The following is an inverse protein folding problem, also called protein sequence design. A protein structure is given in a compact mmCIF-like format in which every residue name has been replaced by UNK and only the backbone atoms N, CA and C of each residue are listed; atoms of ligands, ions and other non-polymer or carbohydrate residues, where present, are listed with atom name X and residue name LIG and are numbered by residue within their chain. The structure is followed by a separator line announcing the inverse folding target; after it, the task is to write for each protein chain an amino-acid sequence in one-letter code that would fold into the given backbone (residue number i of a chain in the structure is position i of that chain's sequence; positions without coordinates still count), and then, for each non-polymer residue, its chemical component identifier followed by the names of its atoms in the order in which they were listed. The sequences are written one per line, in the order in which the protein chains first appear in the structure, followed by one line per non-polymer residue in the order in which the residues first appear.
data_IF_590636364719
#
_entry.id   IF_590636364719
#
_cell.length_a   1.000
_cell.length_b   1.000
_cell.length_c   1.000
_cell.angle_alpha   90.00
_cell.angle_beta   90.00
_cell.angle_gamma   90.00
#
_symmetry.space_group_name_H-M   'P 1'
#
loop_
_entity.id
_entity.type
_entity.pdbx_description
1 polymer ?
2 non-polymer ?
3 non-polymer ?
4 non-polymer ?
5 water ?
#
# COMPACT_ATOMS: atom_id res chain seq x y z
N UNK A 1 -20.44 -21.67 -6.38
CA UNK A 1 -21.71 -21.31 -5.68
C UNK A 1 -21.98 -19.79 -5.61
N UNK A 2 -21.15 -19.00 -6.31
CA UNK A 2 -21.20 -17.56 -6.23
C UNK A 2 -21.36 -16.93 -7.64
N UNK A 3 -21.92 -17.63 -8.58
CA UNK A 3 -22.10 -17.12 -9.92
C UNK A 3 -20.86 -17.05 -10.77
N UNK A 4 -20.93 -16.26 -11.82
CA UNK A 4 -19.85 -16.23 -12.84
C UNK A 4 -19.29 -14.87 -13.08
N UNK A 5 -19.99 -13.79 -12.86
CA UNK A 5 -19.60 -12.43 -13.33
C UNK A 5 -19.46 -11.41 -12.24
N UNK A 6 -18.51 -10.51 -12.44
CA UNK A 6 -18.36 -9.30 -11.65
C UNK A 6 -19.26 -8.21 -12.22
N UNK A 7 -19.47 -7.16 -11.46
CA UNK A 7 -20.26 -6.04 -12.00
C UNK A 7 -19.65 -5.50 -13.30
N UNK A 8 -20.50 -5.02 -14.19
CA UNK A 8 -20.07 -4.48 -15.42
C UNK A 8 -19.19 -3.25 -15.27
N UNK A 9 -19.36 -2.50 -14.19
CA UNK A 9 -18.58 -1.33 -13.96
C UNK A 9 -17.42 -1.58 -12.97
N UNK A 10 -17.05 -2.80 -12.73
CA UNK A 10 -15.97 -3.09 -11.81
C UNK A 10 -14.66 -2.43 -12.31
N UNK A 11 -13.85 -1.96 -11.35
CA UNK A 11 -12.55 -1.42 -11.69
C UNK A 11 -11.54 -2.57 -11.70
N UNK A 12 -10.80 -2.67 -12.81
CA UNK A 12 -9.78 -3.70 -13.06
C UNK A 12 -8.49 -3.00 -13.35
N UNK A 13 -7.50 -3.13 -12.47
CA UNK A 13 -6.26 -2.45 -12.64
C UNK A 13 -5.05 -3.21 -12.19
N UNK A 14 -3.92 -2.52 -12.24
CA UNK A 14 -2.68 -2.94 -11.62
C UNK A 14 -2.09 -1.75 -10.90
N UNK A 15 -1.16 -2.02 -9.98
CA UNK A 15 -0.67 -1.03 -9.08
C UNK A 15 0.86 -0.96 -9.09
N UNK A 16 1.37 0.24 -8.85
CA UNK A 16 2.78 0.54 -8.65
C UNK A 16 2.91 1.64 -7.57
N UNK A 17 4.13 1.97 -7.21
CA UNK A 17 4.51 3.10 -6.36
C UNK A 17 5.69 3.80 -6.97
N UNK A 18 5.79 5.10 -6.77
CA UNK A 18 6.76 5.92 -7.48
C UNK A 18 8.18 5.50 -7.25
N UNK A 19 8.60 5.34 -5.99
CA UNK A 19 10.00 5.03 -5.76
C UNK A 19 10.33 3.64 -6.32
N UNK A 20 9.36 2.75 -6.35
CA UNK A 20 9.63 1.38 -6.82
C UNK A 20 9.86 1.32 -8.31
N UNK A 21 9.31 2.27 -9.07
CA UNK A 21 9.38 2.16 -10.54
C UNK A 21 10.06 3.33 -11.28
N UNK A 22 10.05 4.55 -10.71
CA UNK A 22 10.31 5.72 -11.56
C UNK A 22 11.76 5.90 -11.97
N UNK A 23 12.71 5.70 -11.08
CA UNK A 23 14.06 6.15 -11.38
C UNK A 23 14.12 7.65 -11.45
N UNK A 24 15.09 8.14 -12.25
CA UNK A 24 15.23 9.56 -12.49
C UNK A 24 15.20 10.33 -11.17
N UNK A 25 16.01 9.87 -10.22
CA UNK A 25 15.89 10.33 -8.83
C UNK A 25 16.31 11.75 -8.60
N UNK A 26 17.16 12.32 -9.47
CA UNK A 26 17.58 13.70 -9.37
C UNK A 26 17.02 14.55 -10.49
N UNK A 27 16.21 14.05 -11.36
CA UNK A 27 15.79 14.79 -12.52
C UNK A 27 14.68 15.74 -12.19
N UNK A 28 14.67 16.83 -12.94
CA UNK A 28 13.55 17.75 -12.96
C UNK A 28 13.21 18.26 -11.53
N UNK A 29 14.21 18.56 -10.76
CA UNK A 29 14.03 19.16 -9.49
C UNK A 29 13.69 18.25 -8.32
N UNK A 30 13.62 16.91 -8.56
CA UNK A 30 13.26 16.02 -7.45
C UNK A 30 14.22 16.18 -6.30
N UNK A 31 13.70 16.22 -5.08
CA UNK A 31 14.48 16.18 -3.89
C UNK A 31 14.84 14.80 -3.43
N UNK A 32 15.61 14.71 -2.36
CA UNK A 32 16.01 13.44 -1.78
C UNK A 32 14.89 12.92 -0.90
N UNK A 33 14.52 11.65 -1.01
CA UNK A 33 13.57 11.02 -0.13
C UNK A 33 14.28 10.12 0.89
N UNK A 34 13.53 9.72 1.90
CA UNK A 34 14.10 8.78 2.88
C UNK A 34 14.53 7.48 2.24
N UNK A 35 13.88 7.06 1.16
CA UNK A 35 14.24 5.85 0.46
C UNK A 35 15.51 5.98 -0.40
N UNK A 36 15.79 7.19 -0.88
CA UNK A 36 17.10 7.43 -1.46
C UNK A 36 18.18 7.24 -0.40
N UNK A 37 18.01 7.91 0.72
CA UNK A 37 18.99 7.79 1.81
C UNK A 37 19.16 6.35 2.25
N UNK A 38 18.04 5.66 2.47
CA UNK A 38 18.07 4.32 3.02
C UNK A 38 18.68 3.31 2.04
N UNK A 39 18.24 3.36 0.78
CA UNK A 39 18.75 2.39 -0.17
C UNK A 39 20.22 2.63 -0.47
N UNK A 40 20.73 3.85 -0.29
CA UNK A 40 22.14 4.14 -0.43
C UNK A 40 22.93 3.90 0.83
N UNK A 41 22.32 3.34 1.85
CA UNK A 41 23.04 2.96 3.09
C UNK A 41 23.45 1.50 2.94
N UNK A 42 24.76 1.23 3.01
CA UNK A 42 25.22 -0.16 2.89
C UNK A 42 24.47 -1.10 3.82
N UNK A 43 24.04 -2.23 3.26
CA UNK A 43 23.45 -3.30 4.01
C UNK A 43 21.95 -3.21 4.20
N UNK A 44 21.30 -2.09 3.89
CA UNK A 44 19.87 -1.98 4.13
C UNK A 44 19.02 -2.71 3.08
N UNK A 45 19.56 -2.85 1.86
CA UNK A 45 18.85 -3.55 0.78
C UNK A 45 19.58 -4.86 0.53
N UNK A 46 18.87 -5.94 0.35
CA UNK A 46 19.47 -7.29 0.35
C UNK A 46 20.47 -7.53 -0.77
N UNK A 47 20.31 -6.86 -1.90
CA UNK A 47 21.02 -7.20 -3.12
C UNK A 47 21.80 -6.05 -3.68
N UNK A 48 22.04 -5.02 -2.85
CA UNK A 48 22.84 -3.90 -3.32
C UNK A 48 22.21 -3.01 -4.38
N UNK A 49 20.93 -3.13 -4.58
CA UNK A 49 20.23 -2.29 -5.54
C UNK A 49 19.61 -1.10 -4.84
N UNK A 50 19.19 -0.14 -5.70
CA UNK A 50 18.51 1.07 -5.25
C UNK A 50 17.40 1.36 -6.22
N UNK A 51 16.62 2.41 -5.91
CA UNK A 51 15.65 2.94 -6.85
C UNK A 51 16.20 3.97 -7.80
N UNK A 52 17.52 4.11 -7.97
CA UNK A 52 18.03 5.16 -8.83
C UNK A 52 17.52 5.08 -10.23
N UNK A 53 17.40 3.90 -10.78
CA UNK A 53 16.82 3.66 -12.10
C UNK A 53 15.53 2.92 -12.02
N UNK A 54 15.51 1.82 -11.27
CA UNK A 54 14.28 1.02 -11.11
C UNK A 54 13.78 0.59 -12.49
N UNK A 55 12.51 0.88 -12.82
CA UNK A 55 11.96 0.56 -14.12
C UNK A 55 12.08 1.73 -15.09
N UNK A 56 12.70 2.81 -14.68
CA UNK A 56 12.81 4.02 -15.48
C UNK A 56 11.46 4.54 -15.90
N UNK A 57 10.42 4.38 -15.08
CA UNK A 57 9.10 4.78 -15.46
C UNK A 57 8.88 6.29 -15.46
N UNK A 58 9.77 7.08 -14.87
CA UNK A 58 9.65 8.51 -15.09
C UNK A 58 9.71 8.84 -16.56
N UNK A 59 10.62 8.16 -17.29
CA UNK A 59 10.74 8.30 -18.72
C UNK A 59 9.87 7.34 -19.50
N UNK A 60 9.54 6.17 -18.95
CA UNK A 60 8.95 5.08 -19.70
C UNK A 60 7.50 4.80 -19.29
N UNK A 61 6.83 5.77 -18.64
CA UNK A 61 5.43 5.54 -18.23
C UNK A 61 4.58 5.26 -19.44
N UNK A 62 4.92 5.75 -20.63
CA UNK A 62 4.14 5.42 -21.81
C UNK A 62 4.22 3.93 -22.16
N UNK A 63 5.36 3.32 -21.91
CA UNK A 63 5.47 1.87 -22.03
C UNK A 63 4.55 1.16 -21.04
N UNK A 64 4.51 1.71 -19.82
CA UNK A 64 3.64 1.15 -18.79
C UNK A 64 2.18 1.25 -19.22
N UNK A 65 1.79 2.40 -19.82
CA UNK A 65 0.44 2.55 -20.39
C UNK A 65 0.19 1.52 -21.47
N UNK A 66 1.20 1.28 -22.35
CA UNK A 66 1.07 0.24 -23.36
C UNK A 66 0.76 -1.11 -22.74
N UNK A 67 1.41 -1.44 -21.62
CA UNK A 67 1.15 -2.74 -20.95
C UNK A 67 -0.28 -2.75 -20.41
N UNK A 68 -0.70 -1.70 -19.69
CA UNK A 68 -2.05 -1.62 -19.14
C UNK A 68 -3.10 -1.79 -20.25
N UNK A 69 -2.85 -1.13 -21.38
CA UNK A 69 -3.75 -1.24 -22.55
C UNK A 69 -3.77 -2.66 -23.12
N UNK A 70 -2.61 -3.28 -23.24
CA UNK A 70 -2.52 -4.67 -23.74
C UNK A 70 -3.27 -5.59 -22.81
N UNK A 71 -3.29 -5.30 -21.51
CA UNK A 71 -3.99 -6.11 -20.53
C UNK A 71 -5.50 -5.80 -20.51
N UNK A 72 -5.94 -4.78 -21.19
CA UNK A 72 -7.38 -4.42 -21.20
C UNK A 72 -7.89 -3.93 -19.85
N UNK A 73 -7.02 -3.39 -19.04
CA UNK A 73 -7.42 -2.85 -17.77
C UNK A 73 -8.18 -1.53 -17.97
N UNK A 74 -8.88 -1.06 -16.94
CA UNK A 74 -9.60 0.21 -17.00
C UNK A 74 -9.15 1.15 -15.92
N UNK A 75 -8.07 0.88 -15.20
CA UNK A 75 -7.59 1.74 -14.16
C UNK A 75 -6.14 1.44 -13.90
N UNK A 76 -5.45 2.42 -13.31
CA UNK A 76 -4.03 2.28 -12.95
C UNK A 76 -3.87 2.93 -11.58
N UNK A 77 -3.41 2.18 -10.59
CA UNK A 77 -3.07 2.70 -9.28
C UNK A 77 -1.59 2.98 -9.24
N UNK A 78 -1.24 4.25 -9.00
CA UNK A 78 0.15 4.65 -8.97
C UNK A 78 0.30 5.72 -7.90
N UNK A 79 1.51 6.03 -7.50
CA UNK A 79 1.72 7.11 -6.55
C UNK A 79 2.42 8.28 -7.16
N UNK A 80 2.18 9.44 -6.55
CA UNK A 80 2.88 10.69 -6.84
C UNK A 80 3.97 10.84 -5.80
N UNK A 81 5.18 11.15 -6.24
CA UNK A 81 6.32 11.32 -5.37
C UNK A 81 6.32 12.73 -4.76
N UNK A 82 6.05 12.84 -3.48
CA UNK A 82 6.15 14.14 -2.75
C UNK A 82 7.50 14.82 -3.10
N UNK A 83 8.61 14.12 -3.12
CA UNK A 83 9.91 14.79 -3.50
C UNK A 83 9.91 15.50 -4.82
N UNK A 84 9.07 15.08 -5.77
CA UNK A 84 8.99 15.81 -7.04
C UNK A 84 8.12 17.04 -6.96
N UNK A 85 7.17 17.09 -6.02
CA UNK A 85 6.15 18.12 -5.93
C UNK A 85 6.59 19.26 -4.99
N UNK A 86 7.10 18.90 -3.84
CA UNK A 86 7.61 19.85 -2.81
C UNK A 86 8.98 19.32 -2.44
N UNK A 87 10.03 19.64 -3.20
CA UNK A 87 11.33 18.98 -2.96
C UNK A 87 11.87 19.17 -1.57
N UNK A 88 11.58 20.30 -0.91
CA UNK A 88 12.06 20.59 0.45
C UNK A 88 11.11 20.00 1.47
N UNK A 89 10.05 19.31 1.08
CA UNK A 89 9.08 18.74 2.00
C UNK A 89 8.02 19.74 2.39
N UNK A 90 8.48 20.85 2.98
CA UNK A 90 7.69 22.05 3.27
C UNK A 90 8.36 23.18 2.58
N UNK A 91 7.72 23.85 1.68
CA UNK A 91 8.39 24.86 0.87
C UNK A 91 7.67 25.02 -0.44
N UNK A 92 8.33 25.66 -1.40
CA UNK A 92 7.72 25.93 -2.66
C UNK A 92 7.39 24.65 -3.44
N UNK A 93 6.44 24.79 -4.33
CA UNK A 93 6.18 23.73 -5.28
C UNK A 93 7.22 23.69 -6.38
N UNK A 94 7.34 22.54 -7.00
CA UNK A 94 8.18 22.31 -8.20
C UNK A 94 7.20 22.10 -9.34
N UNK A 95 6.85 23.15 -10.07
CA UNK A 95 5.83 23.00 -11.08
C UNK A 95 6.20 21.95 -12.10
N UNK A 96 7.48 21.79 -12.42
CA UNK A 96 7.89 20.73 -13.35
C UNK A 96 7.43 19.35 -12.88
N UNK A 97 7.46 19.10 -11.58
CA UNK A 97 6.99 17.82 -11.06
C UNK A 97 5.54 17.62 -11.28
N UNK A 98 4.75 18.65 -10.96
CA UNK A 98 3.31 18.58 -11.18
C UNK A 98 2.96 18.40 -12.64
N UNK A 99 3.70 19.09 -13.51
CA UNK A 99 3.41 19.01 -14.91
C UNK A 99 3.72 17.61 -15.48
N UNK A 100 4.71 16.93 -14.96
CA UNK A 100 4.96 15.54 -15.34
C UNK A 100 3.74 14.67 -15.07
N UNK A 101 3.21 14.78 -13.83
CA UNK A 101 2.08 13.97 -13.49
C UNK A 101 0.80 14.38 -14.22
N UNK A 102 0.67 15.69 -14.54
CA UNK A 102 -0.43 16.14 -15.34
C UNK A 102 -0.42 15.49 -16.72
N UNK A 103 0.75 15.45 -17.36
CA UNK A 103 0.82 14.79 -18.66
C UNK A 103 0.53 13.30 -18.54
N UNK A 104 1.04 12.65 -17.49
CA UNK A 104 0.77 11.23 -17.28
C UNK A 104 -0.74 10.98 -17.07
N UNK A 105 -1.40 11.80 -16.28
CA UNK A 105 -2.83 11.70 -16.08
C UNK A 105 -3.57 11.86 -17.40
N UNK A 106 -3.17 12.82 -18.21
CA UNK A 106 -3.83 13.01 -19.51
C UNK A 106 -3.59 11.80 -20.43
N UNK A 107 -2.38 11.23 -20.40
CA UNK A 107 -2.11 10.03 -21.18
C UNK A 107 -2.97 8.86 -20.71
N UNK A 108 -3.10 8.69 -19.40
CA UNK A 108 -3.96 7.61 -18.85
C UNK A 108 -5.39 7.79 -19.28
N UNK A 109 -5.93 8.97 -19.08
CA UNK A 109 -7.33 9.18 -19.42
C UNK A 109 -7.54 9.04 -20.93
N UNK A 110 -6.57 9.46 -21.77
CA UNK A 110 -6.69 9.29 -23.21
C UNK A 110 -6.76 7.81 -23.61
N UNK A 111 -6.16 6.96 -22.80
CA UNK A 111 -6.10 5.52 -23.01
C UNK A 111 -7.30 4.82 -22.33
N UNK A 112 -8.20 5.50 -21.68
CA UNK A 112 -9.27 4.84 -20.97
C UNK A 112 -8.86 4.17 -19.67
N UNK A 113 -7.85 4.70 -19.03
CA UNK A 113 -7.32 4.16 -17.76
C UNK A 113 -7.58 5.18 -16.69
N UNK A 114 -8.45 4.83 -15.76
CA UNK A 114 -8.78 5.75 -14.64
C UNK A 114 -7.62 5.82 -13.68
N UNK A 115 -7.09 7.00 -13.37
CA UNK A 115 -5.99 7.13 -12.40
C UNK A 115 -6.51 6.96 -10.98
N UNK A 116 -5.97 6.06 -10.21
CA UNK A 116 -6.21 5.91 -8.78
C UNK A 116 -4.95 6.33 -8.08
N UNK A 117 -4.88 7.57 -7.62
CA UNK A 117 -3.62 8.15 -7.19
C UNK A 117 -3.39 7.96 -5.72
N UNK A 118 -2.25 7.47 -5.30
CA UNK A 118 -1.79 7.44 -3.94
C UNK A 118 -0.90 8.66 -3.70
N UNK A 119 -1.20 9.50 -2.71
CA UNK A 119 -0.37 10.65 -2.43
C UNK A 119 0.91 10.29 -1.70
N UNK A 120 0.84 9.36 -0.73
CA UNK A 120 2.02 8.98 0.06
C UNK A 120 2.22 7.48 0.02
N UNK A 121 3.21 7.07 -0.76
CA UNK A 121 3.68 5.68 -0.82
C UNK A 121 5.12 5.63 -0.44
N UNK A 122 5.44 6.22 0.72
CA UNK A 122 6.59 5.94 1.59
C UNK A 122 7.80 6.83 1.38
N UNK A 123 7.77 7.65 0.32
CA UNK A 123 8.88 8.48 -0.11
C UNK A 123 8.86 9.85 0.56
N UNK A 124 8.92 9.86 1.89
CA UNK A 124 8.97 11.12 2.64
C UNK A 124 10.22 11.93 2.19
N UNK A 125 10.03 13.24 1.96
CA UNK A 125 11.20 14.09 1.75
C UNK A 125 12.19 13.99 2.91
N UNK A 126 13.47 13.78 2.58
CA UNK A 126 14.51 13.70 3.58
C UNK A 126 14.58 14.93 4.49
N UNK A 127 14.38 16.15 3.96
CA UNK A 127 14.43 17.29 4.88
C UNK A 127 13.44 17.18 5.99
N UNK A 128 12.29 16.59 5.79
CA UNK A 128 11.33 16.40 6.87
C UNK A 128 11.81 15.37 7.85
N UNK A 129 12.39 14.25 7.40
CA UNK A 129 13.01 13.28 8.31
C UNK A 129 14.11 13.92 9.14
N UNK A 130 14.86 14.88 8.59
CA UNK A 130 15.88 15.58 9.35
C UNK A 130 15.28 16.38 10.51
N UNK A 131 14.02 16.68 10.44
CA UNK A 131 13.24 17.31 11.51
C UNK A 131 12.28 16.32 12.20
N UNK A 132 12.65 15.06 12.28
CA UNK A 132 12.01 13.96 12.95
C UNK A 132 11.02 13.18 12.12
N UNK A 133 10.70 13.67 10.91
CA UNK A 133 9.87 12.88 10.03
C UNK A 133 8.51 12.62 10.63
N UNK A 134 8.02 11.39 10.59
CA UNK A 134 6.75 11.07 11.15
C UNK A 134 6.78 11.09 12.69
N UNK A 135 7.91 11.36 13.29
CA UNK A 135 8.00 11.69 14.71
C UNK A 135 7.67 13.12 15.02
N UNK A 136 7.19 13.91 14.11
CA UNK A 136 6.83 15.30 14.35
C UNK A 136 5.42 15.56 13.82
N UNK A 137 4.58 16.24 14.60
CA UNK A 137 3.29 16.67 14.18
C UNK A 137 3.38 17.60 12.95
N UNK A 138 4.46 18.36 12.84
CA UNK A 138 4.61 19.24 11.71
C UNK A 138 4.59 18.52 10.38
N UNK A 139 5.09 17.28 10.36
CA UNK A 139 5.10 16.51 9.10
C UNK A 139 3.66 16.23 8.66
N UNK A 140 2.74 15.98 9.62
CA UNK A 140 1.35 15.82 9.30
C UNK A 140 0.76 17.07 8.65
N UNK A 141 1.07 18.24 9.23
CA UNK A 141 0.58 19.50 8.70
C UNK A 141 1.09 19.72 7.26
N UNK A 142 2.38 19.51 7.02
CA UNK A 142 2.86 19.79 5.70
C UNK A 142 2.49 18.70 4.69
N UNK A 143 2.21 17.46 5.12
CA UNK A 143 1.62 16.48 4.26
C UNK A 143 0.29 16.99 3.73
N UNK A 144 -0.56 17.55 4.61
CA UNK A 144 -1.81 18.07 4.17
C UNK A 144 -1.67 19.22 3.16
N UNK A 145 -0.66 20.07 3.36
CA UNK A 145 -0.35 21.13 2.39
C UNK A 145 0.03 20.54 1.03
N UNK A 146 0.81 19.48 1.01
CA UNK A 146 1.15 18.77 -0.23
C UNK A 146 -0.08 18.21 -0.90
N UNK A 147 -0.97 17.57 -0.11
CA UNK A 147 -2.17 17.01 -0.67
C UNK A 147 -3.04 18.08 -1.35
N UNK A 148 -3.13 19.26 -0.68
CA UNK A 148 -3.84 20.42 -1.22
C UNK A 148 -3.27 20.81 -2.58
N UNK A 149 -1.94 20.99 -2.63
CA UNK A 149 -1.25 21.38 -3.87
C UNK A 149 -1.65 20.43 -4.99
N UNK A 150 -1.53 19.14 -4.75
CA UNK A 150 -1.72 18.18 -5.82
C UNK A 150 -3.15 18.16 -6.30
N UNK A 151 -4.11 18.12 -5.38
CA UNK A 151 -5.54 18.12 -5.73
C UNK A 151 -5.95 19.35 -6.48
N UNK A 152 -5.40 20.52 -6.10
CA UNK A 152 -5.78 21.74 -6.78
C UNK A 152 -5.45 21.64 -8.24
N UNK A 153 -4.33 21.00 -8.59
CA UNK A 153 -3.90 20.92 -10.00
C UNK A 153 -4.48 19.76 -10.74
N UNK A 154 -4.63 18.59 -10.10
CA UNK A 154 -5.01 17.37 -10.82
C UNK A 154 -6.44 16.93 -10.52
N UNK A 155 -7.11 17.54 -9.52
CA UNK A 155 -8.43 17.09 -9.13
C UNK A 155 -9.56 17.42 -10.08
N UNK A 156 -9.28 18.18 -11.14
CA UNK A 156 -10.24 18.34 -12.20
C UNK A 156 -10.33 17.06 -13.07
N UNK A 157 -9.35 16.18 -12.99
CA UNK A 157 -9.27 14.99 -13.82
C UNK A 157 -9.25 13.71 -13.03
N UNK A 158 -8.73 13.74 -11.82
CA UNK A 158 -8.61 12.54 -10.98
C UNK A 158 -9.66 12.68 -9.85
N UNK A 159 -10.62 11.76 -9.82
CA UNK A 159 -11.60 11.71 -8.78
C UNK A 159 -11.17 10.86 -7.61
N UNK A 160 -10.43 9.78 -7.82
CA UNK A 160 -10.17 8.78 -6.78
C UNK A 160 -8.80 8.91 -6.25
N UNK A 161 -8.66 9.29 -4.98
CA UNK A 161 -7.43 9.57 -4.30
C UNK A 161 -7.27 8.77 -3.05
N UNK A 162 -6.10 8.28 -2.72
CA UNK A 162 -5.76 7.76 -1.44
C UNK A 162 -4.73 8.65 -0.80
N UNK A 163 -4.88 8.93 0.50
CA UNK A 163 -3.87 9.69 1.21
C UNK A 163 -2.60 8.88 1.42
N UNK A 164 -2.68 7.85 2.22
CA UNK A 164 -1.60 7.00 2.61
C UNK A 164 -1.75 5.60 2.06
N UNK A 165 -0.59 4.96 1.82
CA UNK A 165 -0.50 3.53 1.58
C UNK A 165 0.18 2.89 2.74
N UNK A 166 -0.50 1.93 3.39
CA UNK A 166 0.10 1.07 4.43
C UNK A 166 0.84 1.85 5.52
N UNK A 167 0.10 2.68 6.29
CA UNK A 167 0.75 3.34 7.40
C UNK A 167 1.38 2.39 8.42
N UNK A 168 0.85 1.16 8.58
CA UNK A 168 1.50 0.25 9.50
C UNK A 168 2.94 0.00 9.05
N UNK A 169 3.18 -0.13 7.74
CA UNK A 169 4.55 -0.32 7.29
C UNK A 169 5.41 0.90 7.56
N UNK A 170 4.91 2.08 7.16
CA UNK A 170 5.70 3.30 7.35
C UNK A 170 6.08 3.48 8.82
N UNK A 171 5.16 3.26 9.74
CA UNK A 171 5.41 3.41 11.16
C UNK A 171 6.24 2.28 11.71
N UNK A 172 5.74 1.04 11.56
CA UNK A 172 6.32 -0.03 12.31
C UNK A 172 7.60 -0.59 11.60
N UNK A 173 7.59 -0.72 10.27
CA UNK A 173 8.81 -1.14 9.58
C UNK A 173 9.79 0.00 9.53
N UNK A 174 9.34 1.24 9.40
CA UNK A 174 10.24 2.36 9.23
C UNK A 174 10.85 2.93 10.52
N UNK A 175 10.11 2.84 11.65
CA UNK A 175 10.56 3.46 12.86
C UNK A 175 10.73 2.51 14.05
N UNK A 176 10.14 1.34 14.02
CA UNK A 176 10.23 0.33 15.10
C UNK A 176 11.15 -0.82 14.74
N UNK A 177 10.93 -1.48 13.58
CA UNK A 177 11.72 -2.67 13.23
C UNK A 177 12.96 -2.32 12.41
N UNK A 178 13.00 -1.13 11.83
CA UNK A 178 14.16 -0.68 11.10
C UNK A 178 14.39 -1.26 9.75
N UNK A 179 13.43 -2.01 9.21
CA UNK A 179 13.65 -2.72 7.95
C UNK A 179 13.37 -1.83 6.74
N UNK A 180 12.55 -0.78 6.93
CA UNK A 180 12.21 0.19 5.93
C UNK A 180 12.73 1.56 6.30
N UNK A 181 12.81 2.46 5.33
CA UNK A 181 13.21 3.82 5.55
C UNK A 181 12.24 4.47 6.54
N UNK A 182 12.72 5.35 7.44
CA UNK A 182 14.12 5.79 7.56
C UNK A 182 15.04 4.83 8.33
N UNK A 183 14.48 3.83 8.99
CA UNK A 183 15.30 2.79 9.59
C UNK A 183 15.53 2.84 11.05
N UNK A 184 14.66 3.53 11.80
CA UNK A 184 14.76 3.57 13.24
C UNK A 184 14.23 2.30 13.87
N UNK A 185 14.62 2.10 15.13
CA UNK A 185 14.35 0.86 15.84
C UNK A 185 13.85 1.10 17.24
N UNK A 186 12.71 1.73 17.38
CA UNK A 186 12.20 2.01 18.70
C UNK A 186 10.68 1.95 18.68
N UNK A 187 10.10 1.18 19.60
CA UNK A 187 8.66 1.00 19.58
C UNK A 187 7.93 2.31 19.81
N UNK A 188 8.31 3.09 20.80
CA UNK A 188 7.65 4.35 21.02
C UNK A 188 7.72 5.28 19.80
N UNK A 189 8.85 5.28 19.11
CA UNK A 189 8.92 6.07 17.88
C UNK A 189 7.99 5.54 16.83
N UNK A 190 7.87 4.22 16.68
CA UNK A 190 6.93 3.68 15.74
C UNK A 190 5.49 4.03 16.05
N UNK A 191 5.10 3.95 17.33
CA UNK A 191 3.75 4.29 17.68
C UNK A 191 3.46 5.77 17.52
N UNK A 192 4.45 6.63 17.82
CA UNK A 192 4.29 8.05 17.55
C UNK A 192 4.13 8.30 16.08
N UNK A 193 4.97 7.66 15.23
CA UNK A 193 4.83 7.82 13.81
C UNK A 193 3.45 7.36 13.36
N UNK A 194 2.91 6.30 13.89
CA UNK A 194 1.61 5.82 13.51
C UNK A 194 0.54 6.88 13.73
N UNK A 195 0.63 7.61 14.86
CA UNK A 195 -0.34 8.66 15.19
C UNK A 195 -0.18 9.85 14.26
N UNK A 196 1.05 10.27 13.97
CA UNK A 196 1.23 11.40 13.08
C UNK A 196 0.87 11.05 11.63
N UNK A 197 1.03 9.78 11.21
CA UNK A 197 0.54 9.33 9.93
C UNK A 197 -0.99 9.45 9.88
N UNK A 198 -1.66 8.88 10.90
CA UNK A 198 -3.15 9.03 10.91
C UNK A 198 -3.60 10.47 10.96
N UNK A 199 -2.92 11.29 11.76
CA UNK A 199 -3.26 12.71 11.83
C UNK A 199 -3.05 13.36 10.49
N UNK A 200 -1.93 13.09 9.82
CA UNK A 200 -1.65 13.62 8.50
C UNK A 200 -2.71 13.19 7.49
N UNK A 201 -3.12 11.94 7.55
CA UNK A 201 -4.23 11.47 6.73
C UNK A 201 -5.47 12.36 6.96
N UNK A 202 -5.86 12.57 8.23
CA UNK A 202 -7.10 13.27 8.46
C UNK A 202 -7.01 14.73 8.08
N UNK A 203 -5.86 15.39 8.36
CA UNK A 203 -5.66 16.74 7.97
C UNK A 203 -5.69 16.86 6.46
N UNK A 204 -5.11 15.89 5.75
CA UNK A 204 -5.08 15.89 4.30
C UNK A 204 -6.48 15.74 3.73
N UNK A 205 -7.30 14.85 4.29
CA UNK A 205 -8.65 14.71 3.78
C UNK A 205 -9.35 16.05 3.83
N UNK A 206 -9.24 16.73 4.97
CA UNK A 206 -9.95 18.02 5.09
C UNK A 206 -9.35 19.03 4.13
N UNK A 207 -8.05 19.09 3.97
CA UNK A 207 -7.45 20.03 3.04
C UNK A 207 -7.88 19.73 1.62
N UNK A 208 -7.96 18.45 1.26
CA UNK A 208 -8.36 18.09 -0.09
C UNK A 208 -9.82 18.45 -0.34
N UNK A 209 -10.70 18.27 0.62
CA UNK A 209 -12.12 18.67 0.43
C UNK A 209 -12.18 20.18 0.14
N UNK A 210 -11.41 20.99 0.79
CA UNK A 210 -11.48 22.44 0.59
C UNK A 210 -10.82 22.86 -0.70
N UNK A 211 -9.79 22.14 -1.17
CA UNK A 211 -9.01 22.50 -2.35
C UNK A 211 -9.61 21.87 -3.61
N UNK A 212 -10.53 20.91 -3.48
CA UNK A 212 -11.10 20.10 -4.56
C UNK A 212 -11.68 21.00 -5.63
N UNK A 213 -11.32 20.90 -6.95
CA UNK A 213 -12.19 21.65 -7.89
C UNK A 213 -13.50 20.96 -8.22
N UNK A 214 -13.64 19.71 -7.84
CA UNK A 214 -14.90 18.96 -7.99
C UNK A 214 -14.96 17.96 -6.78
N UNK A 215 -16.14 17.41 -6.51
CA UNK A 215 -16.18 16.44 -5.45
C UNK A 215 -15.25 15.25 -5.72
N UNK A 216 -14.53 14.80 -4.70
CA UNK A 216 -13.58 13.70 -4.81
C UNK A 216 -14.05 12.51 -4.08
N UNK A 217 -13.53 11.34 -4.44
CA UNK A 217 -13.70 10.09 -3.71
C UNK A 217 -12.41 9.80 -3.01
N UNK A 218 -12.30 10.07 -1.73
CA UNK A 218 -11.06 9.99 -0.99
C UNK A 218 -11.05 8.78 -0.09
N UNK A 219 -9.96 8.02 -0.11
CA UNK A 219 -9.78 6.87 0.75
C UNK A 219 -8.41 6.86 1.38
N UNK A 220 -8.16 5.76 2.09
CA UNK A 220 -6.87 5.40 2.64
C UNK A 220 -6.66 3.94 2.23
N UNK A 221 -5.39 3.50 2.15
CA UNK A 221 -5.07 2.13 1.80
C UNK A 221 -4.35 1.46 2.96
N UNK A 222 -4.92 0.36 3.46
CA UNK A 222 -4.32 -0.37 4.58
C UNK A 222 -3.94 -1.78 4.15
N UNK A 223 -2.76 -2.23 4.57
CA UNK A 223 -2.50 -3.68 4.60
C UNK A 223 -3.26 -4.27 5.75
N UNK A 224 -3.94 -5.36 5.52
CA UNK A 224 -4.65 -6.07 6.58
C UNK A 224 -4.26 -7.53 6.53
N UNK A 225 -4.01 -8.13 7.69
CA UNK A 225 -3.63 -9.51 7.83
C UNK A 225 -4.66 -10.24 8.67
N UNK A 226 -5.57 -11.01 8.06
CA UNK A 226 -6.52 -11.78 8.90
C UNK A 226 -5.68 -12.75 9.74
N UNK A 227 -6.04 -12.80 11.03
CA UNK A 227 -5.27 -13.49 12.04
C UNK A 227 -6.14 -14.56 12.70
N UNK A 228 -5.56 -15.71 12.98
CA UNK A 228 -6.32 -16.86 13.47
C UNK A 228 -5.50 -17.49 14.55
N UNK A 229 -6.09 -17.84 15.71
CA UNK A 229 -5.31 -18.46 16.78
C UNK A 229 -4.99 -19.90 16.37
N UNK A 230 -3.79 -20.38 16.70
CA UNK A 230 -3.40 -21.72 16.36
C UNK A 230 -4.16 -22.75 17.15
N UNK A 231 -4.68 -22.40 18.33
CA UNK A 231 -5.56 -23.25 19.14
C UNK A 231 -6.51 -22.31 19.82
N UNK A 232 -7.49 -22.87 20.52
CA UNK A 232 -8.44 -22.05 21.29
C UNK A 232 -7.97 -21.77 22.70
N UNK A 233 -6.73 -22.03 23.04
CA UNK A 233 -6.28 -21.74 24.38
C UNK A 233 -6.38 -20.22 24.67
N UNK A 234 -6.58 -19.86 25.93
CA UNK A 234 -6.50 -18.46 26.26
C UNK A 234 -5.22 -17.80 25.73
N UNK A 235 -4.12 -18.50 25.83
CA UNK A 235 -2.86 -17.93 25.44
C UNK A 235 -2.79 -17.68 23.92
N UNK A 236 -3.19 -18.64 23.11
CA UNK A 236 -3.12 -18.47 21.67
C UNK A 236 -4.16 -17.47 21.17
N UNK A 237 -5.37 -17.51 21.74
CA UNK A 237 -6.38 -16.54 21.36
C UNK A 237 -5.91 -15.13 21.69
N UNK A 238 -5.31 -14.92 22.87
CA UNK A 238 -4.82 -13.62 23.23
C UNK A 238 -3.70 -13.18 22.28
N UNK A 239 -2.81 -14.12 21.91
CA UNK A 239 -1.73 -13.79 20.96
C UNK A 239 -2.32 -13.34 19.61
N UNK A 240 -3.35 -14.03 19.13
CA UNK A 240 -4.00 -13.64 17.91
C UNK A 240 -4.61 -12.24 18.02
N UNK A 241 -5.28 -11.95 19.15
CA UNK A 241 -5.84 -10.61 19.33
C UNK A 241 -4.75 -9.57 19.37
N UNK A 242 -3.63 -9.81 20.02
CA UNK A 242 -2.56 -8.82 20.06
C UNK A 242 -2.00 -8.56 18.66
N UNK A 243 -1.79 -9.58 17.86
CA UNK A 243 -1.27 -9.42 16.51
C UNK A 243 -2.32 -8.66 15.66
N UNK A 244 -3.59 -9.06 15.78
CA UNK A 244 -4.66 -8.41 15.04
C UNK A 244 -4.75 -6.95 15.42
N UNK A 245 -4.54 -6.62 16.71
CA UNK A 245 -4.51 -5.24 17.14
C UNK A 245 -3.31 -4.50 16.60
N UNK A 246 -2.12 -5.10 16.66
CA UNK A 246 -0.85 -4.51 16.19
C UNK A 246 -0.96 -4.09 14.74
N UNK A 247 -1.47 -4.95 13.88
CA UNK A 247 -1.50 -4.68 12.45
C UNK A 247 -2.79 -3.99 12.03
N UNK A 248 -3.94 -4.52 12.42
CA UNK A 248 -5.20 -4.15 11.81
C UNK A 248 -5.98 -3.12 12.64
N UNK A 249 -6.34 -3.46 13.87
CA UNK A 249 -7.28 -2.62 14.63
C UNK A 249 -6.64 -1.33 15.06
N UNK A 250 -5.33 -1.25 15.23
CA UNK A 250 -4.68 -0.01 15.57
C UNK A 250 -5.02 1.11 14.61
N UNK A 251 -5.18 0.74 13.31
CA UNK A 251 -5.55 1.68 12.27
C UNK A 251 -7.05 1.70 11.99
N UNK A 252 -7.69 0.55 11.88
CA UNK A 252 -9.12 0.55 11.57
C UNK A 252 -9.95 1.22 12.63
N UNK A 253 -9.67 1.01 13.88
CA UNK A 253 -10.53 1.55 14.93
C UNK A 253 -10.54 3.06 14.98
N UNK A 254 -9.36 3.73 14.99
CA UNK A 254 -9.42 5.20 15.00
C UNK A 254 -10.04 5.73 13.76
N UNK A 255 -9.79 5.15 12.59
CA UNK A 255 -10.45 5.58 11.40
C UNK A 255 -11.99 5.46 11.48
N UNK A 256 -12.43 4.45 12.19
CA UNK A 256 -13.86 4.19 12.38
C UNK A 256 -14.49 5.01 13.51
N UNK A 257 -13.74 5.95 14.09
CA UNK A 257 -14.32 6.74 15.19
C UNK A 257 -14.31 6.03 16.48
N UNK A 258 -13.62 4.95 16.72
CA UNK A 258 -13.68 4.16 17.87
C UNK A 258 -12.48 4.37 18.80
N UNK A 259 -11.58 5.34 18.45
CA UNK A 259 -10.40 5.55 19.16
C UNK A 259 -9.38 4.40 18.94
N UNK A 260 -8.19 4.50 19.55
CA UNK A 260 -7.26 3.38 19.55
C UNK A 260 -7.77 2.28 20.42
N UNK A 261 -7.56 1.03 20.03
CA UNK A 261 -8.11 -0.09 20.79
C UNK A 261 -7.48 -0.12 22.20
N UNK A 262 -8.32 -0.18 23.21
CA UNK A 262 -7.82 -0.14 24.60
C UNK A 262 -6.94 -1.32 24.97
N UNK A 263 -7.23 -2.51 24.45
CA UNK A 263 -6.39 -3.65 24.76
C UNK A 263 -4.96 -3.36 24.31
N UNK A 264 -4.81 -2.71 23.14
CA UNK A 264 -3.47 -2.40 22.64
C UNK A 264 -2.82 -1.26 23.43
N UNK A 265 -3.62 -0.27 23.79
CA UNK A 265 -3.09 0.77 24.73
C UNK A 265 -2.59 0.13 25.99
N UNK A 266 -3.33 -0.81 26.57
CA UNK A 266 -2.85 -1.48 27.77
C UNK A 266 -1.57 -2.25 27.58
N UNK A 267 -1.48 -2.94 26.47
CA UNK A 267 -0.30 -3.72 26.12
C UNK A 267 0.88 -2.86 25.89
N UNK A 268 0.72 -1.74 25.14
CA UNK A 268 1.81 -0.86 24.82
C UNK A 268 2.29 0.00 26.00
N UNK A 269 1.42 0.21 26.98
CA UNK A 269 1.82 0.94 28.13
C UNK A 269 2.34 2.32 27.80
N UNK A 270 3.47 2.67 28.42
CA UNK A 270 4.03 3.99 28.28
C UNK A 270 4.52 4.31 26.86
N UNK A 271 4.66 3.29 26.00
CA UNK A 271 5.08 3.53 24.61
C UNK A 271 3.93 4.08 23.78
N UNK A 272 2.67 4.05 24.25
CA UNK A 272 1.56 4.55 23.49
C UNK A 272 1.74 6.01 23.22
N UNK A 273 1.16 6.53 22.12
CA UNK A 273 1.38 7.94 21.67
C UNK A 273 0.57 8.96 22.50
N UNK A 274 0.95 10.21 22.42
CA UNK A 274 0.25 11.38 22.96
C UNK A 274 -0.70 11.88 21.87
N UNK A 275 -1.99 12.04 22.27
CA UNK A 275 -3.23 11.70 21.44
C UNK A 275 -4.67 11.99 22.00
N UNK A 276 -5.25 13.13 21.67
CA UNK A 276 -6.48 13.63 22.35
C UNK A 276 -7.79 13.55 21.52
N UNK A 277 -8.87 14.04 22.11
CA UNK A 277 -10.14 13.97 21.41
C UNK A 277 -10.05 14.69 20.05
N UNK A 278 -9.41 15.86 20.10
CA UNK A 278 -9.24 16.67 18.86
C UNK A 278 -8.56 15.94 17.70
N UNK A 279 -7.44 15.29 18.03
CA UNK A 279 -6.75 14.48 17.01
C UNK A 279 -7.63 13.37 16.53
N UNK A 280 -8.37 12.65 17.40
CA UNK A 280 -9.26 11.60 16.93
C UNK A 280 -10.30 12.01 16.01
N UNK A 281 -10.88 13.20 16.25
CA UNK A 281 -11.87 13.71 15.35
C UNK A 281 -11.27 13.94 14.00
N UNK A 282 -10.07 14.48 13.96
CA UNK A 282 -9.37 14.71 12.69
C UNK A 282 -9.10 13.41 11.95
N UNK A 283 -8.64 12.41 12.68
CA UNK A 283 -8.29 11.11 12.12
C UNK A 283 -9.47 10.48 11.40
N UNK A 284 -10.67 10.68 11.99
CA UNK A 284 -11.92 10.14 11.50
C UNK A 284 -12.60 11.00 10.46
N UNK A 285 -11.84 11.87 9.81
CA UNK A 285 -12.42 12.67 8.70
C UNK A 285 -13.14 11.73 7.75
N UNK A 286 -14.36 12.06 7.32
CA UNK A 286 -15.14 11.09 6.53
C UNK A 286 -14.46 10.69 5.21
N UNK A 287 -14.44 9.40 4.93
CA UNK A 287 -13.86 8.82 3.70
C UNK A 287 -14.94 8.29 2.82
N UNK A 288 -14.67 8.24 1.50
CA UNK A 288 -15.53 7.69 0.54
C UNK A 288 -15.24 6.24 0.16
N UNK A 289 -14.10 5.69 0.55
CA UNK A 289 -13.79 4.33 0.30
C UNK A 289 -12.61 3.92 1.14
N UNK A 290 -12.37 2.60 1.26
CA UNK A 290 -11.22 2.04 1.90
C UNK A 290 -10.56 1.05 0.90
N UNK A 291 -9.23 1.16 0.79
CA UNK A 291 -8.45 0.21 0.03
C UNK A 291 -7.82 -0.82 0.94
N UNK A 292 -7.96 -2.09 0.53
CA UNK A 292 -7.37 -3.21 1.23
C UNK A 292 -6.24 -3.79 0.40
N UNK A 293 -5.07 -3.89 1.00
CA UNK A 293 -3.94 -4.63 0.42
C UNK A 293 -3.85 -5.96 1.15
N UNK A 294 -4.07 -7.04 0.42
CA UNK A 294 -4.12 -8.35 0.98
C UNK A 294 -3.10 -9.29 0.32
N UNK A 295 -2.32 -9.92 1.16
CA UNK A 295 -1.33 -10.93 0.73
C UNK A 295 -1.46 -12.24 1.50
N UNK A 296 -1.57 -12.21 2.83
CA UNK A 296 -1.46 -13.43 3.60
C UNK A 296 -2.22 -13.37 4.91
N UNK A 297 -2.34 -14.51 5.53
CA UNK A 297 -2.88 -14.62 6.87
C UNK A 297 -1.77 -14.69 7.88
N UNK A 298 -2.15 -14.68 9.16
CA UNK A 298 -1.27 -15.00 10.29
C UNK A 298 -1.99 -16.01 11.14
N UNK A 299 -1.38 -17.18 11.30
CA UNK A 299 -1.86 -18.23 12.23
C UNK A 299 -0.92 -18.11 13.48
N UNK A 300 -1.47 -17.57 14.56
CA UNK A 300 -0.63 -17.15 15.68
C UNK A 300 -0.59 -18.13 16.83
N UNK A 301 0.60 -18.42 17.31
CA UNK A 301 0.83 -19.13 18.55
C UNK A 301 1.41 -18.13 19.58
N UNK A 302 0.97 -18.26 20.82
CA UNK A 302 1.57 -17.50 21.88
C UNK A 302 3.06 -17.83 21.96
N UNK A 303 3.83 -16.77 22.09
CA UNK A 303 5.28 -16.92 22.16
C UNK A 303 5.76 -15.93 23.22
N UNK A 304 5.65 -16.40 24.54
CA UNK A 304 5.95 -15.40 25.62
C UNK A 304 7.36 -14.79 25.60
N UNK A 305 8.30 -15.43 24.94
CA UNK A 305 9.69 -14.85 24.90
C UNK A 305 10.07 -14.05 23.62
N UNK A 306 9.10 -13.51 22.75
CA UNK A 306 9.45 -12.50 21.54
C UNK A 306 9.21 -10.90 21.61
N UNK A 307 9.60 -10.06 20.61
CA UNK A 307 9.26 -8.59 20.62
C UNK A 307 7.75 -8.39 20.52
N UNK A 308 7.24 -7.23 20.96
CA UNK A 308 5.83 -6.87 20.85
C UNK A 308 5.45 -7.10 19.38
N UNK A 309 4.35 -7.83 19.11
CA UNK A 309 3.40 -8.72 20.04
C UNK A 309 3.46 -10.31 20.66
N UNK A 310 4.58 -11.16 20.98
CA UNK A 310 4.56 -12.58 21.48
C UNK A 310 3.54 -13.32 20.73
N UNK A 311 3.68 -13.28 19.41
CA UNK A 311 2.87 -14.03 18.53
C UNK A 311 3.71 -14.63 17.41
N UNK A 312 3.92 -15.93 17.43
CA UNK A 312 4.75 -16.60 16.44
C UNK A 312 3.87 -17.11 15.30
N UNK A 313 4.31 -16.96 14.09
CA UNK A 313 3.61 -17.51 12.95
C UNK A 313 3.75 -19.00 12.88
N UNK A 314 2.73 -19.79 12.77
CA UNK A 314 2.72 -21.25 12.56
C UNK A 314 2.48 -21.59 11.14
N UNK A 315 3.55 -21.85 10.38
CA UNK A 315 3.38 -22.16 8.95
C UNK A 315 2.53 -23.46 8.69
N UNK A 316 1.82 -23.56 7.56
CA UNK A 316 1.21 -24.83 7.07
C UNK A 316 1.97 -25.21 5.79
N UNK A 317 2.85 -26.19 5.88
CA UNK A 317 3.65 -26.52 4.69
C UNK A 317 2.79 -27.14 3.57
N UNK A 318 1.69 -27.72 3.93
CA UNK A 318 0.81 -28.23 2.88
C UNK A 318 0.16 -27.13 2.10
N UNK A 319 0.30 -25.84 2.51
CA UNK A 319 -0.26 -24.82 1.78
C UNK A 319 0.95 -24.42 0.83
N UNK A 320 0.57 -23.99 -0.24
CA UNK A 320 1.60 -23.60 -1.03
C UNK A 320 2.19 -22.29 -0.57
N UNK A 321 3.44 -22.14 -0.97
CA UNK A 321 4.18 -20.94 -0.78
C UNK A 321 4.71 -20.44 -2.10
N UNK A 322 4.87 -19.13 -2.17
CA UNK A 322 5.47 -18.42 -3.29
C UNK A 322 6.97 -18.23 -2.99
N UNK A 323 7.63 -17.29 -3.66
CA UNK A 323 9.01 -17.02 -3.33
C UNK A 323 9.15 -16.50 -1.93
N UNK A 324 8.14 -15.86 -1.33
CA UNK A 324 8.26 -15.19 -0.07
C UNK A 324 7.05 -15.30 0.88
N UNK A 325 5.97 -15.92 0.50
CA UNK A 325 4.77 -15.91 1.35
C UNK A 325 4.07 -17.24 1.25
N UNK A 326 3.18 -17.50 2.24
CA UNK A 326 2.18 -18.53 2.20
C UNK A 326 0.94 -18.04 1.44
N UNK A 327 0.36 -18.89 0.63
CA UNK A 327 -0.85 -18.53 -0.11
C UNK A 327 -2.10 -19.01 0.69
N UNK A 328 -3.02 -18.11 0.93
CA UNK A 328 -4.24 -18.45 1.69
C UNK A 328 -5.40 -17.58 1.15
N UNK A 329 -5.99 -17.94 0.03
CA UNK A 329 -6.98 -17.04 -0.58
C UNK A 329 -8.20 -16.80 0.27
N UNK A 330 -8.60 -17.78 1.10
CA UNK A 330 -9.80 -17.61 1.94
C UNK A 330 -9.63 -16.45 2.89
N UNK A 331 -8.42 -16.06 3.24
CA UNK A 331 -8.25 -14.88 4.11
C UNK A 331 -8.78 -13.63 3.49
N UNK A 332 -8.81 -13.49 2.19
CA UNK A 332 -9.35 -12.34 1.51
C UNK A 332 -10.85 -12.26 1.73
N UNK A 333 -11.55 -13.36 1.55
CA UNK A 333 -12.94 -13.44 1.87
C UNK A 333 -13.16 -13.06 3.34
N UNK A 334 -12.38 -13.67 4.24
CA UNK A 334 -12.61 -13.42 5.68
C UNK A 334 -12.44 -11.98 6.02
N UNK A 335 -11.39 -11.31 5.56
CA UNK A 335 -11.19 -9.93 5.98
C UNK A 335 -12.28 -9.04 5.41
N UNK A 336 -12.77 -9.33 4.20
CA UNK A 336 -13.80 -8.56 3.60
C UNK A 336 -15.15 -8.75 4.33
N UNK A 337 -15.49 -9.95 4.74
CA UNK A 337 -16.72 -10.18 5.49
C UNK A 337 -16.64 -9.41 6.81
N UNK A 338 -15.50 -9.39 7.47
CA UNK A 338 -15.31 -8.62 8.68
C UNK A 338 -15.52 -7.16 8.44
N UNK A 339 -14.88 -6.60 7.41
CA UNK A 339 -15.04 -5.19 7.15
C UNK A 339 -16.49 -4.85 6.86
N UNK A 340 -17.17 -5.66 6.07
CA UNK A 340 -18.54 -5.40 5.69
C UNK A 340 -19.46 -5.39 6.93
N UNK A 341 -19.34 -6.36 7.80
CA UNK A 341 -20.28 -6.46 8.91
C UNK A 341 -19.84 -5.66 10.10
N UNK A 342 -18.59 -5.37 10.31
CA UNK A 342 -18.05 -4.89 11.54
C UNK A 342 -17.58 -3.46 11.52
N UNK A 343 -17.33 -2.90 10.36
CA UNK A 343 -16.75 -1.58 10.20
C UNK A 343 -17.58 -0.75 9.21
N UNK A 344 -17.40 0.56 9.23
CA UNK A 344 -18.30 1.45 8.47
C UNK A 344 -17.84 1.77 7.10
N UNK A 345 -16.65 1.37 6.69
CA UNK A 345 -16.06 1.81 5.42
C UNK A 345 -16.74 1.14 4.24
N UNK A 346 -17.06 1.90 3.21
CA UNK A 346 -17.69 1.37 2.02
C UNK A 346 -17.80 2.49 1.00
N UNK A 347 -17.69 2.20 -0.30
CA UNK A 347 -17.27 0.90 -0.86
C UNK A 347 -15.81 0.59 -0.52
N UNK A 348 -15.45 -0.65 -0.90
CA UNK A 348 -14.13 -1.21 -0.69
C UNK A 348 -13.47 -1.48 -2.06
N UNK A 349 -12.17 -1.32 -2.11
CA UNK A 349 -11.35 -1.74 -3.28
C UNK A 349 -10.28 -2.62 -2.76
N UNK A 350 -9.92 -3.66 -3.54
CA UNK A 350 -8.67 -4.38 -3.29
C UNK A 350 -7.61 -3.61 -4.05
N UNK A 351 -6.81 -2.82 -3.34
CA UNK A 351 -5.82 -1.97 -3.95
C UNK A 351 -4.48 -2.65 -4.19
N UNK A 352 -4.26 -3.83 -3.61
CA UNK A 352 -3.14 -4.68 -3.94
C UNK A 352 -3.50 -6.08 -3.59
N UNK A 353 -3.11 -7.00 -4.51
CA UNK A 353 -3.08 -8.45 -4.27
C UNK A 353 -2.17 -9.03 -5.32
N UNK A 354 -1.26 -9.90 -4.96
CA UNK A 354 -0.32 -10.46 -5.95
C UNK A 354 0.70 -11.29 -5.26
N UNK A 355 1.72 -11.77 -6.01
CA UNK A 355 2.72 -12.63 -5.43
C UNK A 355 4.05 -12.53 -6.17
N UNK A 356 5.07 -12.98 -5.47
CA UNK A 356 6.45 -13.02 -6.00
C UNK A 356 6.83 -14.44 -6.28
N UNK A 357 7.58 -14.65 -7.39
CA UNK A 357 8.05 -15.97 -7.84
C UNK A 357 9.45 -15.81 -8.36
N UNK A 358 10.15 -16.91 -8.60
CA UNK A 358 11.47 -16.90 -9.24
C UNK A 358 11.29 -16.84 -10.74
N UNK A 359 10.68 -15.77 -11.23
CA UNK A 359 10.33 -15.69 -12.61
C UNK A 359 11.57 -15.60 -13.50
N UNK A 360 11.48 -16.25 -14.61
CA UNK A 360 12.57 -16.16 -15.63
C UNK A 360 11.95 -16.27 -17.00
N UNK A 361 12.67 -15.79 -17.95
CA UNK A 361 12.31 -15.92 -19.38
C UNK A 361 12.70 -17.30 -19.87
N UNK A 362 11.69 -18.06 -20.26
CA UNK A 362 11.86 -19.42 -20.71
C UNK A 362 12.44 -19.45 -22.15
N UNK A 363 12.80 -20.63 -22.64
CA UNK A 363 13.42 -20.78 -23.96
C UNK A 363 12.56 -20.13 -25.05
N UNK A 364 11.24 -20.24 -24.93
CA UNK A 364 10.30 -19.72 -25.91
C UNK A 364 10.13 -18.21 -25.82
N UNK A 365 10.60 -17.57 -24.76
CA UNK A 365 10.49 -16.14 -24.58
C UNK A 365 9.40 -15.70 -23.63
N UNK A 366 8.48 -16.56 -23.25
CA UNK A 366 7.45 -16.27 -22.28
C UNK A 366 7.95 -16.45 -20.86
N UNK A 367 7.12 -16.00 -19.92
CA UNK A 367 7.33 -16.23 -18.50
C UNK A 367 6.16 -17.07 -18.02
N UNK A 368 6.49 -18.34 -17.69
CA UNK A 368 5.45 -19.31 -17.34
C UNK A 368 5.24 -19.34 -15.83
N UNK A 369 4.46 -18.37 -15.35
CA UNK A 369 4.21 -18.13 -13.93
C UNK A 369 2.88 -18.68 -13.54
N UNK A 370 2.66 -19.96 -13.75
CA UNK A 370 1.35 -20.57 -13.47
C UNK A 370 0.93 -20.47 -12.02
N UNK A 371 1.84 -20.43 -11.07
CA UNK A 371 1.43 -20.30 -9.67
C UNK A 371 0.83 -18.91 -9.45
N UNK A 372 1.31 -17.89 -10.13
CA UNK A 372 0.75 -16.54 -10.03
C UNK A 372 -0.65 -16.49 -10.73
N UNK A 373 -0.77 -17.18 -11.88
CA UNK A 373 -2.10 -17.29 -12.47
C UNK A 373 -3.07 -17.91 -11.48
N UNK A 374 -2.67 -19.01 -10.85
CA UNK A 374 -3.53 -19.72 -9.89
C UNK A 374 -3.83 -18.83 -8.70
N UNK A 375 -2.86 -18.03 -8.26
CA UNK A 375 -3.08 -17.05 -7.20
C UNK A 375 -4.18 -16.11 -7.56
N UNK A 376 -4.14 -15.50 -8.74
CA UNK A 376 -5.21 -14.60 -9.12
C UNK A 376 -6.53 -15.34 -9.23
N UNK A 377 -6.57 -16.50 -9.87
CA UNK A 377 -7.79 -17.22 -10.05
C UNK A 377 -8.45 -17.49 -8.70
N UNK A 378 -7.68 -17.95 -7.72
CA UNK A 378 -8.24 -18.33 -6.41
C UNK A 378 -8.70 -17.11 -5.67
N UNK A 379 -7.96 -16.01 -5.68
CA UNK A 379 -8.38 -14.81 -4.96
C UNK A 379 -9.60 -14.20 -5.62
N UNK A 380 -9.70 -14.17 -6.93
CA UNK A 380 -10.88 -13.64 -7.60
C UNK A 380 -12.12 -14.49 -7.26
N UNK A 381 -11.98 -15.81 -7.15
CA UNK A 381 -13.10 -16.64 -6.75
C UNK A 381 -13.60 -16.23 -5.36
N UNK A 382 -12.68 -15.91 -4.45
CA UNK A 382 -13.07 -15.44 -3.11
C UNK A 382 -13.78 -14.10 -3.15
N UNK A 383 -13.36 -13.23 -4.08
CA UNK A 383 -14.07 -11.95 -4.25
C UNK A 383 -15.50 -12.15 -4.71
N UNK A 384 -15.74 -13.14 -5.58
CA UNK A 384 -17.13 -13.44 -5.98
C UNK A 384 -17.93 -13.86 -4.78
N UNK A 385 -17.37 -14.67 -3.89
CA UNK A 385 -18.05 -15.08 -2.68
C UNK A 385 -18.35 -13.86 -1.81
N UNK A 386 -17.38 -12.95 -1.67
CA UNK A 386 -17.59 -11.75 -0.86
C UNK A 386 -18.71 -10.91 -1.45
N UNK A 387 -18.71 -10.68 -2.77
CA UNK A 387 -19.75 -9.94 -3.41
C UNK A 387 -21.12 -10.61 -3.14
N UNK A 388 -21.18 -11.93 -3.20
CA UNK A 388 -22.43 -12.65 -2.95
C UNK A 388 -23.01 -12.35 -1.56
N UNK A 389 -22.12 -12.13 -0.60
CA UNK A 389 -22.48 -11.84 0.78
C UNK A 389 -22.82 -10.38 0.97
N UNK A 390 -22.82 -9.57 -0.06
CA UNK A 390 -23.15 -8.18 0.06
C UNK A 390 -21.99 -7.25 0.29
N UNK A 391 -20.76 -7.74 0.25
CA UNK A 391 -19.63 -6.83 0.46
C UNK A 391 -19.62 -5.81 -0.68
N UNK A 392 -19.50 -4.51 -0.37
CA UNK A 392 -19.63 -3.47 -1.40
C UNK A 392 -18.26 -3.22 -2.07
N UNK A 393 -17.78 -4.24 -2.74
CA UNK A 393 -16.52 -4.23 -3.45
C UNK A 393 -16.66 -3.63 -4.81
N UNK A 394 -15.80 -2.69 -5.19
CA UNK A 394 -15.90 -2.02 -6.45
C UNK A 394 -14.71 -2.15 -7.35
N UNK A 395 -13.61 -2.79 -6.95
CA UNK A 395 -12.51 -2.97 -7.87
C UNK A 395 -11.42 -3.81 -7.28
N UNK A 396 -10.49 -4.16 -8.17
CA UNK A 396 -9.37 -5.02 -7.89
C UNK A 396 -8.16 -4.55 -8.66
N UNK A 397 -7.04 -4.38 -7.96
CA UNK A 397 -5.75 -4.05 -8.56
C UNK A 397 -4.75 -5.10 -8.20
N UNK A 398 -4.16 -5.68 -9.26
CA UNK A 398 -3.02 -6.62 -9.10
C UNK A 398 -1.77 -5.84 -8.69
N UNK A 399 -1.10 -6.27 -7.61
CA UNK A 399 0.26 -5.83 -7.34
C UNK A 399 1.20 -6.85 -8.01
N UNK A 400 2.07 -6.47 -8.95
CA UNK A 400 2.27 -5.16 -9.50
C UNK A 400 2.10 -5.20 -11.00
N UNK A 401 1.93 -4.05 -11.64
CA UNK A 401 1.99 -4.01 -13.10
C UNK A 401 3.28 -4.68 -13.62
N UNK A 402 4.40 -4.40 -12.96
CA UNK A 402 5.68 -4.87 -13.50
C UNK A 402 6.61 -5.10 -12.31
N UNK A 403 7.60 -5.99 -12.53
CA UNK A 403 8.62 -6.21 -11.50
C UNK A 403 9.32 -4.90 -11.21
N UNK A 404 9.66 -4.68 -9.95
CA UNK A 404 10.17 -3.38 -9.55
C UNK A 404 11.07 -3.49 -8.33
N UNK A 405 11.47 -2.33 -7.79
CA UNK A 405 12.33 -2.30 -6.61
C UNK A 405 11.46 -2.59 -5.37
N UNK A 406 11.55 -3.80 -4.86
CA UNK A 406 10.72 -4.28 -3.73
C UNK A 406 11.42 -3.96 -2.41
N UNK A 407 11.61 -2.66 -2.17
CA UNK A 407 11.98 -2.15 -0.85
C UNK A 407 13.23 -2.84 -0.36
N UNK A 408 13.23 -3.38 0.87
CA UNK A 408 14.45 -4.01 1.41
C UNK A 408 14.89 -5.24 0.68
N UNK A 409 14.05 -5.79 -0.16
CA UNK A 409 14.43 -6.94 -1.00
C UNK A 409 15.10 -6.53 -2.27
N UNK A 410 15.02 -5.25 -2.66
CA UNK A 410 15.61 -4.81 -3.88
C UNK A 410 14.89 -5.28 -5.12
N UNK A 411 15.60 -5.20 -6.23
CA UNK A 411 15.12 -5.66 -7.51
C UNK A 411 14.98 -7.20 -7.55
N UNK A 412 15.48 -7.91 -6.56
CA UNK A 412 15.52 -9.35 -6.61
C UNK A 412 14.18 -10.03 -6.33
N UNK A 413 13.15 -9.34 -5.88
CA UNK A 413 11.87 -9.96 -5.54
C UNK A 413 10.79 -9.49 -6.47
N UNK A 414 10.46 -10.35 -7.46
CA UNK A 414 9.65 -10.00 -8.63
C UNK A 414 8.14 -10.29 -8.38
N UNK A 415 7.38 -9.20 -8.31
CA UNK A 415 5.92 -9.22 -8.07
C UNK A 415 5.09 -8.87 -9.31
N UNK A 416 5.73 -8.60 -10.46
CA UNK A 416 4.97 -8.15 -11.59
C UNK A 416 4.07 -9.17 -12.22
N UNK A 417 3.03 -8.68 -12.90
CA UNK A 417 2.33 -9.45 -13.94
C UNK A 417 3.02 -9.28 -15.29
N UNK A 418 3.93 -8.33 -15.37
CA UNK A 418 4.87 -8.14 -16.48
C UNK A 418 6.26 -8.23 -15.91
N UNK A 419 7.15 -8.91 -16.65
CA UNK A 419 8.57 -9.05 -16.31
C UNK A 419 9.30 -7.80 -16.69
N UNK A 420 10.22 -7.36 -15.82
CA UNK A 420 11.08 -6.24 -16.16
C UNK A 420 12.50 -6.69 -16.25
N UNK A 421 13.14 -6.50 -17.39
CA UNK A 421 14.60 -6.70 -17.53
C UNK A 421 15.23 -5.43 -17.00
N UNK A 422 15.88 -5.46 -15.83
CA UNK A 422 16.38 -4.25 -15.22
C UNK A 422 17.59 -3.68 -15.91
N UNK A 423 18.23 -4.48 -16.77
CA UNK A 423 19.41 -3.99 -17.56
C UNK A 423 18.98 -3.27 -18.76
N UNK A 424 18.01 -3.80 -19.52
CA UNK A 424 17.62 -3.19 -20.74
C UNK A 424 16.35 -2.36 -20.63
N UNK A 425 15.60 -2.54 -19.54
CA UNK A 425 14.31 -1.91 -19.25
C UNK A 425 13.19 -2.42 -20.10
N UNK A 426 13.41 -3.46 -20.89
CA UNK A 426 12.32 -4.09 -21.58
C UNK A 426 11.33 -4.74 -20.63
N UNK A 427 10.06 -4.57 -20.91
CA UNK A 427 9.01 -5.30 -20.19
C UNK A 427 8.40 -6.35 -21.09
N UNK A 428 7.93 -7.43 -20.48
CA UNK A 428 7.27 -8.51 -21.22
C UNK A 428 6.12 -9.02 -20.40
N UNK A 429 4.94 -9.20 -20.94
CA UNK A 429 3.82 -9.68 -20.18
C UNK A 429 4.02 -11.15 -19.79
N UNK A 430 3.82 -11.49 -18.54
CA UNK A 430 3.92 -12.85 -18.06
C UNK A 430 2.66 -13.61 -18.40
N UNK A 431 2.69 -14.95 -18.35
CA UNK A 431 1.47 -15.71 -18.61
C UNK A 431 0.33 -15.32 -17.70
N UNK A 432 0.57 -15.03 -16.43
CA UNK A 432 -0.52 -14.60 -15.57
C UNK A 432 -1.13 -13.29 -16.01
N UNK A 433 -0.34 -12.41 -16.60
CA UNK A 433 -0.87 -11.17 -17.13
C UNK A 433 -1.81 -11.41 -18.30
N UNK A 434 -1.43 -12.34 -19.21
CA UNK A 434 -2.36 -12.71 -20.27
C UNK A 434 -3.58 -13.37 -19.73
N UNK A 435 -3.45 -14.15 -18.66
CA UNK A 435 -4.66 -14.72 -18.02
C UNK A 435 -5.56 -13.63 -17.51
N UNK A 436 -5.01 -12.62 -16.80
CA UNK A 436 -5.82 -11.50 -16.35
C UNK A 436 -6.49 -10.80 -17.51
N UNK A 437 -5.75 -10.55 -18.57
CA UNK A 437 -6.34 -9.91 -19.77
C UNK A 437 -7.55 -10.69 -20.20
N UNK A 438 -7.43 -12.01 -20.35
CA UNK A 438 -8.50 -12.80 -20.87
C UNK A 438 -9.64 -12.93 -19.90
N UNK A 439 -9.33 -12.97 -18.61
CA UNK A 439 -10.37 -12.99 -17.58
C UNK A 439 -11.19 -11.73 -17.61
N UNK A 440 -10.52 -10.59 -17.66
CA UNK A 440 -11.20 -9.33 -17.69
C UNK A 440 -12.05 -9.20 -18.92
N UNK A 441 -11.50 -9.58 -20.07
CA UNK A 441 -12.30 -9.52 -21.31
C UNK A 441 -13.50 -10.45 -21.23
N UNK A 442 -13.37 -11.60 -20.63
CA UNK A 442 -14.46 -12.58 -20.52
C UNK A 442 -15.57 -12.11 -19.66
N UNK A 443 -15.38 -11.13 -18.76
CA UNK A 443 -16.42 -10.63 -17.96
C UNK A 443 -17.43 -9.86 -18.73
X LIG B 1 2.84 -3.79 -0.15
X LIG B 1 3.16 -2.36 -0.67
X LIG B 1 3.84 -2.39 -2.06
X LIG B 1 4.67 -3.70 -2.25
X LIG B 1 3.90 -4.97 -2.01
X LIG B 1 4.59 -6.32 -2.21
X LIG B 1 3.26 -3.95 1.26
X LIG B 1 2.16 -1.29 -0.61
X LIG B 1 4.68 -1.21 -2.13
X LIG B 1 5.61 -3.75 -1.20
X LIG B 1 3.71 -4.85 -0.58
X LIG C 1 -10.13 -14.86 16.78
X LIG C 1 -9.96 -14.81 15.23
X LIG C 1 -9.76 -13.38 14.82
X LIG C 1 -8.68 -12.57 15.55
X LIG C 1 -9.71 -13.02 13.41
X LIG C 1 -10.46 -13.96 12.47
X LIG C 1 -10.14 -13.67 10.99
X LIG C 1 -10.88 -12.26 10.32
X LIG C 1 -10.35 -11.15 11.05
X LIG C 1 -12.31 -12.43 10.59
X LIG C 1 -10.59 -12.26 8.91
X LIG C 1 -8.55 -12.91 17.05
X LIG C 1 -9.05 -14.12 17.55
X LIG D 1 6.48 -22.97 -3.62
#
# INVERSE_FOLDING_TARGET
MAGERFPADFVWGAATAAYQIEGAVREDGRGVSIWDTFSHTPGKIADGTTGDVACDSYHRYGEDIGLLNALGMNAYRFSIAWPRIVPLGAGPINQAGLDHYSRMVDALLGAGLQPFVTLYHWDLPQPLEDRLGWGSRATATVFAEYADIVVRQLGDRVTHWATLNEPWCSAMLGYYLGVHAPGHTDLKRGLEASHNLLLGHGLAVQAMRAAAPQPLQIGIVLNLTPTYPASDSPEDVAAARRFDGFVNRWFLDPLAGRGYPQDMLDYYGAAAPQANPEDLTQIAAPLDWLGVNYYERMRAVDAPDASLPQAQRLDDPDLPHTADREVYPEGLYDILLRLHNDYPFRPLYITENGCALHDEIAEDGGIHDGQRQAFFEAHLAQLQRALAAGVPLKGYFAWSLLDNFEWAMGLSMRYGICYTNFETLERRIKDSGYWLRDFIAGQRGKLAALEHHHHHH
FCB C1 C2 C3 C4 C5 C6 O1 O2 O3 O4 O5
NHE C3' C2' C1' C6' N C1 C2 S O1 O2 O3 C5' C4'
NA NA
#
